data_IF_599559710405
#
_entry.id   IF_599559710405
#
_cell.length_a   1.000
_cell.length_b   1.000
_cell.length_c   1.000
_cell.angle_alpha   90.00
_cell.angle_beta   90.00
_cell.angle_gamma   90.00
#
_symmetry.space_group_name_H-M   'P 1'
#
loop_
_entity.id
_entity.type
_entity.pdbx_description
1 polymer ?
#
# COMPACT_ATOMS: atom_id res chain seq x y z
N UNK A 1 -3.10 10.40 5.16
CA UNK A 1 -2.88 8.86 4.79
C UNK A 1 -3.45 7.89 6.02
N UNK A 2 -3.01 8.05 7.41
CA UNK A 2 -3.14 7.20 7.72
C UNK A 2 -4.76 6.96 8.52
N UNK A 3 -5.71 8.02 8.35
CA UNK A 3 -7.19 8.53 8.01
C UNK A 3 -7.95 6.97 6.67
N UNK A 4 -7.23 6.42 6.10
CA UNK A 4 -7.75 5.42 5.20
C UNK A 4 -6.99 3.56 5.41
N UNK A 5 -6.11 3.70 6.38
CA UNK A 5 -5.30 3.05 6.18
C UNK A 5 -5.99 1.91 7.04
N UNK A 6 -5.07 0.45 6.26
CA UNK A 6 -5.77 -0.62 7.19
C UNK A 6 -5.00 -1.23 8.43
N UNK A 7 -5.57 -2.13 9.15
CA UNK A 7 -4.62 -2.52 10.43
C UNK A 7 -3.67 -3.62 9.86
N UNK A 8 -2.51 -3.18 10.23
CA UNK A 8 -1.65 -4.69 9.81
C UNK A 8 -0.71 -4.38 8.25
N UNK A 9 -1.41 -3.49 7.68
CA UNK A 9 -0.98 -3.33 5.99
C UNK A 9 -0.47 -2.12 6.00
N UNK A 10 0.57 -1.96 5.00
CA UNK A 10 1.63 -0.17 4.97
C UNK A 10 0.62 0.05 3.67
N UNK A 11 0.26 1.16 3.59
CA UNK A 11 -0.60 1.90 2.03
C UNK A 11 0.34 2.64 1.80
N UNK A 12 0.71 2.59 0.79
CA UNK A 12 1.42 3.62 -0.03
C UNK A 12 1.08 4.27 -1.84
N UNK A 13 1.26 5.64 -1.88
CA UNK A 13 0.77 5.88 -3.17
C UNK A 13 1.53 5.42 -4.41
N UNK A 14 0.67 5.48 -5.54
CA UNK A 14 1.40 4.65 -7.28
C UNK A 14 2.72 4.66 -7.25
N UNK A 15 3.45 6.02 -6.87
CA UNK A 15 4.54 6.14 -7.41
C UNK A 15 5.77 5.85 -6.69
N UNK A 16 5.65 5.41 -5.29
CA UNK A 16 6.41 4.63 -4.06
C UNK A 16 6.10 3.05 -4.28
N UNK A 17 4.56 2.63 -4.84
CA UNK A 17 4.76 0.95 -5.49
C UNK A 17 5.06 0.96 -6.70
N UNK A 18 5.38 1.76 -7.28
CA UNK A 18 6.36 1.43 -8.93
C UNK A 18 8.05 0.84 -8.34
N UNK A 19 8.51 2.11 -7.16
CA UNK A 19 9.77 2.22 -7.23
C UNK A 19 10.47 0.73 -6.34
N UNK A 20 8.82 0.64 -5.65
CA UNK A 20 9.47 -0.87 -4.72
C UNK A 20 9.11 -2.13 -6.03
N UNK A 21 8.45 -2.29 -6.28
CA UNK A 21 8.29 -3.59 -7.46
C UNK A 21 9.57 -3.03 -8.25
N UNK A 22 9.86 -2.07 -8.79
CA UNK A 22 11.73 -2.41 -9.50
C UNK A 22 12.49 -3.02 -9.03
N UNK A 23 12.37 -2.24 -7.25
CA UNK A 23 13.37 -3.10 -6.20
C UNK A 23 12.75 -4.61 -5.65
N UNK A 24 12.11 -5.21 -6.40
CA UNK A 24 11.62 -6.73 -5.96
C UNK A 24 10.70 -7.12 -4.84
N UNK A 25 10.18 -5.59 -4.33
CA UNK A 25 8.87 -5.67 -3.83
C UNK A 25 7.31 -6.17 -4.05
N UNK A 26 6.26 -6.98 -3.69
CA UNK A 26 5.28 -7.30 -3.99
C UNK A 26 4.01 -6.52 -3.84
N UNK A 27 3.69 -5.72 -4.38
CA UNK A 27 2.96 -4.51 -3.88
C UNK A 27 1.27 -4.84 -4.72
N UNK A 28 0.14 -4.95 -3.78
CA UNK A 28 -0.89 -5.09 -3.94
C UNK A 28 -1.98 -3.77 -4.21
N UNK A 29 -2.61 -3.56 -5.34
CA UNK A 29 -3.61 -2.73 -5.88
C UNK A 29 -4.68 -2.75 -4.39
N UNK A 30 -4.92 -1.10 -3.99
CA UNK A 30 -6.07 -1.29 -3.24
C UNK A 30 -7.11 -0.59 -4.02
N UNK A 31 -6.87 -0.17 -4.87
CA UNK A 31 -7.78 0.89 -5.51
C UNK A 31 -7.40 2.05 -5.45
N UNK A 32 -8.55 3.20 -5.91
CA UNK A 32 -8.89 4.60 -5.24
C UNK A 32 -9.65 5.07 -3.57
N UNK A 33 -9.01 5.65 -3.11
CA UNK A 33 -9.67 6.82 -2.09
C UNK A 33 -9.83 8.03 -2.15
N UNK A 34 -10.95 8.70 -1.82
CA UNK A 34 -11.41 9.92 -1.42
C UNK A 34 -10.17 10.69 -0.65
N UNK A 35 -9.70 12.02 -0.79
CA UNK A 35 -8.43 12.27 0.27
C UNK A 35 -8.91 14.12 -0.06
N UNK A 36 -9.37 14.47 1.26
CA UNK A 36 -10.08 15.70 1.19
C UNK A 36 -8.77 16.63 0.11
N UNK A 37 -9.23 17.43 -0.51
CA UNK A 37 -8.54 17.96 -1.07
C UNK A 37 -7.46 17.90 -2.34
N UNK A 38 -7.40 16.64 -2.20
CA UNK A 38 -6.57 16.09 -3.17
C UNK A 38 -7.36 14.85 -4.37
N UNK A 39 -9.01 14.69 -4.21
CA UNK A 39 -9.79 14.00 -4.70
C UNK A 39 -9.83 12.69 -4.79
N UNK A 40 -9.75 12.12 -6.22
CA UNK A 40 -9.33 10.49 -5.96
C UNK A 40 -7.68 10.37 -6.00
N UNK A 41 -7.03 9.53 -4.94
CA UNK A 41 -6.09 9.17 -5.01
C UNK A 41 -5.97 7.25 -5.01
N UNK A 42 -4.99 7.00 -6.24
CA UNK A 42 -4.82 5.34 -6.82
C UNK A 42 -3.77 5.12 -5.19
N UNK A 43 -4.07 3.74 -5.04
CA UNK A 43 -3.05 3.67 -3.88
C UNK A 43 -3.21 1.88 -3.80
N UNK A 44 -1.80 1.41 -3.23
CA UNK A 44 -1.15 0.30 -2.79
C UNK A 44 -1.08 -0.18 -1.83
N UNK A 45 -1.02 -2.21 -1.38
CA UNK A 45 -0.72 -2.01 -0.30
C UNK A 45 0.79 -3.06 -0.38
N UNK A 46 1.52 -2.65 0.60
CA UNK A 46 3.37 -3.42 0.65
C UNK A 46 2.73 -5.18 0.85
N UNK A 47 2.94 -5.92 0.39
CA UNK A 47 3.15 -7.26 0.55
C UNK A 47 3.82 -7.75 1.07
N UNK A 48 4.13 -7.52 2.54
CA UNK A 48 5.12 -7.89 3.54
C UNK A 48 5.04 -9.62 3.01
N UNK A 49 6.17 -10.69 3.17
CA UNK A 49 5.88 -11.94 3.50
C UNK A 49 5.61 -11.55 4.95
N UNK A 50 4.30 -12.86 5.50
CA UNK A 50 3.85 -12.58 6.29
C UNK A 50 4.89 -13.62 7.04
N UNK A 51 5.37 -13.09 8.23
CA UNK A 51 6.18 -13.57 9.59
C UNK A 51 5.22 -15.02 9.73
N UNK A 52 5.97 -16.11 8.92
CA UNK A 52 5.45 -17.18 9.50
C UNK A 52 5.67 -17.40 11.10
N UNK A 53 4.57 -17.08 11.89
CA UNK A 53 4.31 -17.36 13.48
C UNK A 53 4.75 -19.26 13.01
N UNK A 54 6.61 -19.18 13.17
CA UNK A 54 6.89 -20.56 13.53
C UNK A 54 6.62 -21.04 14.69
N UNK A 55 4.98 -21.87 14.75
CA UNK A 55 4.81 -22.53 16.27
C UNK A 55 4.49 -24.51 15.96
#
# INVERSE_FOLDING_TARGET
MDSHGMMGKIQIPVATAKLLMEHGYDCECRGRIHVKGKGELETYFIKSPALKDEL
#
